data_IF_017946062051
#
_entry.id   IF_017946062051
#
_cell.length_a   1.000
_cell.length_b   1.000
_cell.length_c   1.000
_cell.angle_alpha   90.00
_cell.angle_beta   90.00
_cell.angle_gamma   90.00
#
_symmetry.space_group_name_H-M   'P 1'
#
loop_
_entity.id
_entity.type
_entity.pdbx_description
1 polymer ?
#
# COMPACT_ATOMS: atom_id res chain seq x y z
N UNK A 1 7.79 9.60 9.98
CA UNK A 1 7.10 10.79 10.05
C UNK A 1 7.69 11.48 11.17
N UNK A 2 7.98 11.50 12.21
CA UNK A 2 8.55 12.26 13.83
C UNK A 2 9.70 13.03 12.50
N UNK A 3 10.87 12.70 12.19
CA UNK A 3 12.34 12.69 11.78
C UNK A 3 11.64 14.22 10.62
N UNK A 4 10.76 13.58 10.05
CA UNK A 4 10.27 14.62 9.05
C UNK A 4 9.38 16.38 9.70
N UNK A 5 8.56 15.75 10.44
CA UNK A 5 7.85 16.93 11.40
C UNK A 5 9.24 17.84 12.33
N UNK A 6 10.05 16.90 12.36
CA UNK A 6 10.99 17.98 13.15
C UNK A 6 12.03 18.92 12.37
N UNK A 7 12.33 17.96 10.74
CA UNK A 7 12.90 19.41 9.71
C UNK A 7 12.01 20.41 9.72
N UNK A 8 10.96 19.94 9.48
CA UNK A 8 9.93 21.17 9.07
C UNK A 8 9.69 22.35 10.37
N UNK A 9 9.87 21.94 11.49
CA UNK A 9 9.58 22.21 12.63
C UNK A 9 10.83 23.22 12.55
N UNK A 10 12.12 23.01 12.35
CA UNK A 10 13.08 23.73 12.20
C UNK A 10 13.59 24.45 11.04
N UNK A 11 12.71 24.61 10.14
CA UNK A 11 12.95 25.45 8.66
C UNK A 11 14.18 24.95 8.07
N UNK A 12 14.63 23.51 8.50
CA UNK A 12 15.79 22.72 7.47
C UNK A 12 15.11 22.44 5.83
N UNK A 13 16.22 23.09 5.06
CA UNK A 13 15.55 22.90 4.06
C UNK A 13 16.16 21.40 3.28
N UNK A 14 15.87 20.86 2.49
CA UNK A 14 17.21 19.04 2.07
C UNK A 14 16.38 19.86 0.66
N UNK A 15 17.53 19.70 -0.13
CA UNK A 15 17.31 19.93 -1.39
C UNK A 15 17.30 18.58 -2.14
N UNK A 16 17.55 17.64 -1.58
CA UNK A 16 16.90 16.28 -2.14
C UNK A 16 17.20 14.49 -0.87
N UNK A 17 16.51 13.68 -1.51
CA UNK A 17 16.56 13.01 -0.51
C UNK A 17 17.11 11.49 -1.04
N UNK A 18 17.75 10.64 -0.72
CA UNK A 18 18.16 9.44 -1.70
C UNK A 18 17.79 7.77 -0.31
N UNK A 19 17.15 7.83 -0.60
CA UNK A 19 16.53 6.39 0.16
C UNK A 19 17.51 4.52 -0.14
N UNK A 20 18.21 4.75 0.60
CA UNK A 20 19.12 3.47 0.14
C UNK A 20 18.31 2.08 0.74
N UNK A 21 16.95 1.94 0.05
CA UNK A 21 16.47 0.46 -0.14
C UNK A 21 17.20 -0.44 -1.35
N UNK A 22 17.05 -1.75 -1.23
CA UNK A 22 18.44 -3.12 -1.80
C UNK A 22 17.15 -2.93 -3.68
N UNK A 23 18.01 -1.87 -4.29
CA UNK A 23 18.04 -1.69 -6.01
C UNK A 23 18.65 -2.04 -6.51
N UNK A 24 19.72 -2.81 -5.91
CA UNK A 24 21.46 -3.37 -6.98
C UNK A 24 22.00 -2.32 -7.67
N UNK A 25 22.11 -0.85 -6.59
CA UNK A 25 22.45 0.32 -6.92
C UNK A 25 21.88 0.72 -8.26
N UNK A 26 20.51 0.72 -8.67
CA UNK A 26 20.00 1.47 -9.91
C UNK A 26 18.76 2.47 -9.41
N UNK A 27 18.63 3.89 -10.04
CA UNK A 27 18.04 4.07 -9.46
C UNK A 27 16.20 4.22 -9.75
N UNK A 28 15.60 4.11 -8.87
CA UNK A 28 14.33 3.57 -8.97
C UNK A 28 13.21 5.25 -8.15
N UNK A 29 12.55 5.75 -9.15
CA UNK A 29 12.17 6.62 -9.17
C UNK A 29 10.54 6.80 -8.89
N UNK A 30 9.83 5.64 -9.10
CA UNK A 30 8.63 5.54 -8.05
C UNK A 30 8.28 4.30 -7.43
N UNK A 31 7.49 4.55 -6.80
CA UNK A 31 7.05 3.34 -6.02
C UNK A 31 5.16 2.98 -5.65
N UNK A 32 4.69 1.90 -5.49
CA UNK A 32 3.23 2.19 -4.77
C UNK A 32 3.30 2.60 -3.51
N UNK A 33 2.41 3.23 -3.63
CA UNK A 33 1.51 3.86 -2.22
C UNK A 33 1.21 2.42 -1.32
N UNK A 34 1.21 2.37 -0.23
CA UNK A 34 0.61 1.04 0.51
C UNK A 34 -0.62 1.80 1.51
N UNK A 35 -1.39 0.83 1.66
CA UNK A 35 -2.71 1.22 3.24
C UNK A 35 -3.43 -0.26 2.80
N UNK A 36 -3.18 -0.38 4.13
CA UNK A 36 -4.46 -1.36 5.07
C UNK A 36 -5.15 -0.62 5.70
N UNK A 37 -6.36 -1.66 5.66
CA UNK A 37 -7.57 -1.45 6.22
C UNK A 37 -8.45 -2.64 7.24
N UNK A 38 -8.77 -2.32 8.25
CA UNK A 38 -9.61 -4.09 8.82
C UNK A 38 -11.10 -3.25 8.91
N UNK A 39 -11.99 -4.45 8.56
CA UNK A 39 -12.92 -4.61 8.48
C UNK A 39 -13.64 -4.93 9.10
N UNK A 40 -14.66 -4.50 10.23
CA UNK A 40 -15.67 -5.22 10.97
C UNK A 40 -17.16 -5.72 10.74
N UNK A 41 -17.96 -6.52 10.42
CA UNK A 41 -18.88 -6.86 10.11
C UNK A 41 -19.72 -7.05 11.00
N UNK A 42 -20.86 -6.23 11.79
CA UNK A 42 -21.79 -6.76 13.03
C UNK A 42 -22.88 -6.93 12.40
N UNK A 43 -23.60 -8.27 12.65
CA UNK A 43 -25.05 -8.75 12.52
C UNK A 43 -25.51 -9.27 13.84
N UNK A 44 -26.22 -10.24 13.55
CA UNK A 44 -27.49 -10.46 14.96
C UNK A 44 -27.02 -12.01 15.10
N UNK A 45 -26.41 -12.34 16.48
CA UNK A 45 -26.39 -13.92 16.92
C UNK A 45 -28.05 -14.46 16.42
N UNK A 46 -28.13 -15.61 16.27
CA UNK A 46 -29.32 -16.72 16.39
C UNK A 46 -29.08 -18.22 16.19
N UNK A 47 -29.20 -19.18 16.80
CA UNK A 47 -29.91 -20.53 16.34
C UNK A 47 -29.57 -20.46 14.91
N UNK A 48 -28.75 -21.31 14.64
CA UNK A 48 -28.78 -21.46 12.68
C UNK A 48 -30.35 -21.84 12.25
N UNK A 49 -31.07 -22.81 12.70
CA UNK A 49 -32.33 -23.36 12.58
C UNK A 49 -33.62 -21.58 12.28
N UNK A 50 -33.08 -21.32 12.81
CA UNK A 50 -33.65 -19.62 13.24
C UNK A 50 -33.50 -18.56 12.26
N UNK A 51 -32.96 -18.68 10.85
CA UNK A 51 -32.42 -17.89 9.99
C UNK A 51 -32.87 -16.36 10.11
N UNK A 52 -34.04 -16.46 10.13
CA UNK A 52 -35.36 -14.93 9.89
C UNK A 52 -35.03 -14.19 11.09
N UNK A 53 -34.64 -15.24 12.18
CA UNK A 53 -33.81 -14.22 13.81
C UNK A 53 -32.50 -13.51 13.88
N UNK A 54 -31.65 -13.81 12.95
CA UNK A 54 -30.19 -13.45 12.87
C UNK A 54 -30.23 -12.64 11.56
N UNK A 55 -28.87 -12.25 11.48
CA UNK A 55 -28.09 -11.29 10.24
C UNK A 55 -26.54 -11.83 10.31
N UNK A 56 -26.30 -12.79 9.15
CA UNK A 56 -25.13 -13.27 9.60
C UNK A 56 -23.81 -12.64 9.16
N UNK A 57 -23.10 -12.18 9.90
CA UNK A 57 -22.38 -11.36 9.51
C UNK A 57 -20.94 -12.00 8.81
N UNK A 58 -20.70 -13.21 8.72
CA UNK A 58 -20.01 -14.10 7.58
C UNK A 58 -20.21 -13.96 6.25
N UNK A 59 -21.71 -14.01 6.06
CA UNK A 59 -21.76 -13.49 4.47
C UNK A 59 -22.09 -12.29 3.98
N UNK A 60 -22.42 -11.51 4.98
CA UNK A 60 -22.44 -10.01 4.43
C UNK A 60 -20.48 -9.82 4.52
N UNK A 61 -20.00 -10.39 5.37
CA UNK A 61 -18.42 -9.71 5.13
C UNK A 61 -18.06 -10.82 3.56
N UNK A 62 -18.52 -11.58 3.18
CA UNK A 62 -17.87 -12.63 2.27
C UNK A 62 -18.24 -11.89 0.84
N UNK A 63 -19.45 -11.06 0.80
CA UNK A 63 -20.26 -10.32 -0.24
C UNK A 63 -19.12 -8.63 -0.36
N UNK A 64 -18.58 -8.42 0.59
CA UNK A 64 -17.99 -7.11 0.47
C UNK A 64 -16.31 -7.85 0.22
N UNK A 65 -16.17 -8.89 0.11
CA UNK A 65 -14.85 -9.30 0.56
C UNK A 65 -14.93 -9.97 -1.39
N UNK A 66 -16.06 -10.30 -1.75
CA UNK A 66 -16.33 -10.37 -3.06
C UNK A 66 -16.41 -9.05 -4.24
N UNK A 67 -17.20 -8.15 -3.72
CA UNK A 67 -16.82 -6.56 -4.39
C UNK A 67 -15.75 -6.08 -4.25
N UNK A 68 -14.64 -6.22 -3.11
CA UNK A 68 -13.05 -5.74 -3.51
C UNK A 68 -12.58 -6.57 -4.34
N UNK A 69 -12.70 -7.87 -4.38
CA UNK A 69 -12.07 -9.14 -5.49
C UNK A 69 -12.37 -8.63 -6.74
N UNK A 70 -13.91 -8.00 -6.80
CA UNK A 70 -14.21 -7.47 -8.49
C UNK A 70 -13.48 -5.96 -8.77
N UNK A 71 -13.48 -5.31 -7.52
CA UNK A 71 -12.52 -3.86 -8.02
C UNK A 71 -10.88 -3.97 -8.27
N UNK A 72 -10.19 -5.50 -7.59
CA UNK A 72 -9.19 -5.80 -8.00
C UNK A 72 -9.00 -6.27 -9.38
N UNK A 73 -9.82 -6.64 -9.96
CA UNK A 73 -10.30 -7.97 -11.36
C UNK A 73 -10.27 -6.15 -11.98
N UNK A 74 -11.53 -5.41 -12.01
CA UNK A 74 -11.50 -4.16 -12.62
C UNK A 74 -10.52 -3.40 -13.20
N UNK A 75 -9.19 -2.89 -12.05
CA UNK A 75 -7.92 -2.39 -12.10
C UNK A 75 -7.24 -3.17 -13.09
N UNK A 76 -7.29 -4.64 -12.78
CA UNK A 76 -6.43 -5.53 -13.77
C UNK A 76 -6.43 -5.75 -15.11
N UNK A 77 -8.07 -5.59 -15.05
CA UNK A 77 -8.43 -5.49 -16.89
C UNK A 77 -8.04 -4.13 -17.94
N UNK A 78 -8.77 -2.73 -16.48
CA UNK A 78 -9.54 -1.70 -17.10
C UNK A 78 -8.27 -0.66 -16.83
N UNK A 79 -7.17 -0.64 -16.00
CA UNK A 79 -6.61 0.31 -15.24
C UNK A 79 -6.85 1.17 -14.84
N UNK A 80 -6.04 2.34 -14.28
CA UNK A 80 -5.05 2.92 -15.31
C UNK A 80 -3.64 1.62 -15.42
N UNK A 81 -3.14 1.65 -16.03
CA UNK A 81 -1.66 1.08 -16.45
C UNK A 81 -0.58 1.91 -16.09
N UNK A 82 0.44 1.53 -15.84
CA UNK A 82 1.62 1.59 -15.90
C UNK A 82 2.96 0.62 -16.38
N UNK A 83 3.51 0.99 -17.44
CA UNK A 83 3.87 -0.42 -18.16
C UNK A 83 5.68 -0.85 -17.02
N UNK A 84 5.50 0.44 -16.50
CA UNK A 84 7.35 0.57 -15.91
C UNK A 84 7.29 -0.20 -14.49
N UNK A 85 5.96 -0.71 -13.99
CA UNK A 85 6.26 -0.95 -12.32
C UNK A 85 6.05 -2.74 -13.10
N UNK A 86 6.77 -3.63 -12.48
CA UNK A 86 6.64 -4.99 -12.48
C UNK A 86 4.81 -5.83 -12.23
N UNK A 87 3.95 -4.97 -11.63
CA UNK A 87 3.23 -5.13 -11.74
C UNK A 87 2.19 -3.96 -11.78
N UNK A 88 1.75 -3.16 -13.32
CA UNK A 88 1.30 -1.93 -14.08
C UNK A 88 -0.10 -1.64 -13.57
N UNK A 89 -1.06 -2.40 -12.56
CA UNK A 89 -2.01 -1.36 -12.07
C UNK A 89 -1.90 -1.06 -10.69
N UNK A 90 -3.24 -0.83 -10.20
CA UNK A 90 -3.24 -0.96 -8.64
C UNK A 90 -4.05 -2.37 -8.08
N UNK A 91 -3.01 -3.00 -7.27
CA UNK A 91 -3.68 -4.10 -6.43
C UNK A 91 -4.33 -3.78 -5.20
N UNK A 92 -5.09 -4.98 -5.03
CA UNK A 92 -5.99 -4.64 -3.99
C UNK A 92 -6.28 -6.12 -3.22
N UNK A 93 -6.39 -7.04 -1.77
CA UNK A 93 -6.33 -7.94 -1.54
C UNK A 93 -6.75 -8.17 -0.13
N UNK A 94 -7.61 -8.80 -0.03
CA UNK A 94 -7.75 -9.53 1.18
C UNK A 94 -7.41 -10.64 2.05
N UNK A 95 -6.19 -10.35 2.89
CA UNK A 95 -5.04 -10.98 3.31
C UNK A 95 -5.73 -11.82 4.69
N UNK A 96 -6.62 -11.59 5.59
CA UNK A 96 -7.17 -12.60 7.12
C UNK A 96 -8.53 -12.12 7.13
N UNK A 97 -9.03 -12.93 7.30
CA UNK A 97 -10.75 -13.14 7.82
C UNK A 97 -10.78 -13.95 9.12
N UNK A 98 -11.86 -13.75 9.94
CA UNK A 98 -12.28 -14.10 11.32
C UNK A 98 -13.55 -14.34 11.40
N UNK A 99 -14.32 -15.50 11.73
CA UNK A 99 -15.66 -15.08 12.10
C UNK A 99 -16.25 -16.20 12.68
N UNK A 100 -17.66 -16.01 13.76
CA UNK A 100 -18.55 -16.93 14.40
C UNK A 100 -17.93 -17.69 15.46
N UNK A 101 -18.57 -18.70 16.13
CA UNK A 101 -18.21 -19.54 17.10
C UNK A 101 -18.88 -20.93 17.61
N UNK A 102 -19.54 -21.23 16.71
CA UNK A 102 -20.04 -22.61 16.58
C UNK A 102 -20.61 -22.53 15.12
N UNK A 103 -20.84 -24.02 15.01
CA UNK A 103 -21.28 -24.24 14.11
C UNK A 103 -22.78 -23.86 13.56
N UNK A 104 -23.09 -24.31 14.65
CA UNK A 104 -25.00 -24.31 14.79
C UNK A 104 -25.13 -22.81 15.20
N UNK A 105 -24.69 -21.43 14.86
CA UNK A 105 -25.17 -20.55 15.59
C UNK A 105 -24.52 -19.69 14.46
N UNK A 106 -25.82 -18.32 13.90
CA UNK A 106 -25.40 -17.64 12.99
C UNK A 106 -24.01 -16.56 13.71
N UNK A 107 -23.69 -15.97 13.02
CA UNK A 107 -22.54 -15.06 13.41
C UNK A 107 -23.02 -13.74 13.63
N UNK A 108 -22.64 -13.21 14.90
CA UNK A 108 -22.62 -11.54 15.02
C UNK A 108 -21.65 -10.68 14.14
N UNK A 109 -20.57 -11.01 14.65
CA UNK A 109 -19.32 -10.40 13.72
C UNK A 109 -18.51 -11.49 13.34
N UNK A 110 -17.58 -10.28 11.86
CA UNK A 110 -16.94 -11.07 11.05
C UNK A 110 -15.91 -9.73 11.27
N UNK A 111 -14.68 -10.45 11.06
CA UNK A 111 -13.49 -9.23 10.77
C UNK A 111 -12.51 -9.74 9.62
N UNK A 112 -12.19 -8.94 8.90
CA UNK A 112 -11.51 -9.18 7.87
C UNK A 112 -10.29 -8.04 7.56
N UNK A 113 -9.05 -8.07 7.12
CA UNK A 113 -8.41 -7.26 6.80
C UNK A 113 -7.90 -7.12 4.94
N UNK A 114 -8.03 -6.03 4.60
CA UNK A 114 -8.03 -5.51 2.68
C UNK A 114 -6.68 -4.95 2.76
N UNK A 115 -5.51 -4.94 2.18
CA UNK A 115 -4.80 -3.99 1.77
C UNK A 115 -4.60 -3.77 -0.10
N UNK A 116 -3.99 -2.64 -0.17
CA UNK A 116 -4.27 -2.24 -1.18
C UNK A 116 -2.88 -1.55 -1.89
N UNK A 117 -2.01 -1.63 -3.05
CA UNK A 117 -1.06 -0.54 -3.47
C UNK A 117 -1.43 -0.17 -4.81
N UNK A 118 -1.72 1.21 -4.64
CA UNK A 118 -2.22 2.08 -5.66
C UNK A 118 -0.68 2.61 -6.37
N UNK A 119 -1.09 2.91 -7.64
CA UNK A 119 -0.36 3.79 -8.74
C UNK A 119 -0.45 5.10 -8.11
N UNK A 120 0.57 6.01 -8.23
CA UNK A 120 0.70 7.47 -8.16
C UNK A 120 -0.81 8.49 -9.08
N UNK A 121 -1.42 8.09 -9.94
CA UNK A 121 -2.52 8.35 -10.44
C UNK A 121 -3.37 8.08 -9.84
N UNK A 122 -3.76 6.74 -8.83
CA UNK A 122 -4.69 6.32 -7.84
C UNK A 122 -4.50 6.57 -6.63
N UNK A 123 -5.68 7.63 -6.39
CA UNK A 123 -5.57 8.04 -4.52
C UNK A 123 -6.10 6.94 -3.67
N UNK A 124 -5.76 6.75 -2.37
CA UNK A 124 -6.19 6.21 -1.44
C UNK A 124 -7.36 6.42 -1.48
N UNK A 125 -8.34 7.71 -1.85
CA UNK A 125 -8.99 7.98 -1.03
C UNK A 125 -10.50 7.52 -2.40
N UNK A 126 -10.03 7.58 -3.80
CA UNK A 126 -10.83 7.12 -4.83
C UNK A 126 -10.87 5.37 -4.48
N UNK A 127 -10.18 4.92 -3.75
CA UNK A 127 -10.51 3.28 -3.76
C UNK A 127 -10.86 2.63 -2.49
N UNK A 128 -11.37 3.92 -1.30
CA UNK A 128 -12.02 3.88 -0.38
C UNK A 128 -13.52 4.31 -0.65
N UNK A 129 -13.61 5.63 -1.59
CA UNK A 129 -15.20 5.54 -1.96
C UNK A 129 -16.02 4.86 -2.79
N UNK A 130 -15.19 4.28 -3.32
CA UNK A 130 -15.64 2.62 -3.86
C UNK A 130 -15.71 1.46 -3.14
N UNK A 131 -15.32 1.20 -2.21
CA UNK A 131 -15.54 0.04 -1.33
C UNK A 131 -16.91 0.71 -0.45
N UNK A 132 -16.74 2.23 0.14
CA UNK A 132 -18.02 3.08 0.81
C UNK A 132 -18.93 2.94 0.10
N UNK A 133 -19.18 2.95 -0.88
CA UNK A 133 -20.15 3.44 -1.80
C UNK A 133 -20.92 1.89 -1.68
N UNK A 134 -20.51 1.07 -1.97
CA UNK A 134 -21.09 -0.23 -1.92
C UNK A 134 -21.08 -0.69 -0.74
N UNK A 135 -20.73 -0.37 0.69
CA UNK A 135 -21.21 -0.68 1.74
C UNK A 135 -22.67 0.09 1.99
N UNK A 136 -22.67 1.28 1.71
CA UNK A 136 -23.53 2.11 1.75
C UNK A 136 -25.09 2.43 1.12
N UNK A 137 -24.70 1.83 -0.38
CA UNK A 137 -26.03 1.57 -1.52
C UNK A 137 -26.35 0.10 -1.01
N UNK A 138 -25.44 -0.93 -1.05
CA UNK A 138 -25.95 -2.04 -1.39
C UNK A 138 -26.15 -3.48 -0.07
N UNK A 139 -24.57 -2.99 0.68
CA UNK A 139 -24.37 -3.85 2.19
C UNK A 139 -25.22 -3.76 3.10
N UNK A 140 -25.05 -2.36 3.65
CA UNK A 140 -25.89 -1.84 4.61
C UNK A 140 -27.38 -1.96 4.78
N UNK A 141 -27.87 -1.52 3.68
CA UNK A 141 -29.56 -1.76 3.60
C UNK A 141 -29.94 -2.83 3.52
N UNK A 142 -29.01 -4.13 2.95
CA UNK A 142 -29.44 -5.72 3.12
C UNK A 142 -29.48 -5.80 4.74
N UNK A 143 -28.43 -5.74 5.05
CA UNK A 143 -28.32 -6.27 6.66
C UNK A 143 -29.32 -5.65 7.35
N UNK A 144 -29.91 -4.21 7.28
CA UNK A 144 -30.63 -3.53 7.86
C UNK A 144 -32.01 -4.11 7.94
N UNK A 145 -31.98 -4.89 7.14
CA UNK A 145 -33.96 -4.89 6.32
C UNK A 145 -33.84 -6.64 7.71
N UNK A 146 -32.73 -7.15 7.55
CA UNK A 146 -32.21 -8.83 8.77
C UNK A 146 -32.20 -7.85 10.49
N UNK A 147 -31.78 -6.99 10.74
CA UNK A 147 -31.21 -6.42 12.11
C UNK A 147 -30.80 -4.81 11.80
N UNK A 148 -32.03 -3.91 12.23
CA UNK A 148 -31.45 -2.65 11.97
C UNK A 148 -30.66 -2.71 12.92
N UNK A 149 -30.04 -2.83 13.77
CA UNK A 149 -28.84 -2.59 14.54
C UNK A 149 -27.25 -2.74 13.65
N UNK A 150 -27.82 -3.84 12.38
CA UNK A 150 -26.20 -4.34 11.66
C UNK A 150 -25.64 -2.69 11.30
N UNK A 151 -24.37 -3.16 11.41
CA UNK A 151 -23.32 -1.79 10.89
C UNK A 151 -22.25 -2.59 10.50
N UNK A 152 -21.71 -1.87 9.95
CA UNK A 152 -19.91 -1.82 9.15
C UNK A 152 -18.79 -0.82 9.44
N UNK A 153 -18.35 -1.54 9.79
CA UNK A 153 -16.58 -0.38 10.41
C UNK A 153 -15.37 -0.47 9.61
N UNK A 154 -15.22 0.65 9.04
CA UNK A 154 -13.72 0.50 8.13
C UNK A 154 -12.53 1.26 9.21
N UNK A 155 -11.56 0.64 9.46
CA UNK A 155 -10.95 1.67 9.88
C UNK A 155 -9.04 1.28 9.37
N UNK A 156 -8.61 2.45 9.28
CA UNK A 156 -7.10 2.04 8.30
C UNK A 156 -5.97 1.89 9.68
N UNK A 157 -5.65 0.68 8.87
CA UNK A 157 -4.53 0.43 9.99
C UNK A 157 -3.23 1.12 9.45
N UNK A 158 -2.74 0.82 8.24
CA UNK A 158 -1.27 1.79 8.06
C UNK A 158 -2.01 2.40 6.70
N UNK A 159 -0.59 3.49 5.92
CA UNK A 159 -0.69 4.03 4.69
C UNK A 159 0.43 4.33 4.63
N UNK A 160 1.07 4.50 3.78
CA UNK A 160 2.64 5.20 3.12
C UNK A 160 2.05 5.66 1.89
N UNK A 161 2.37 6.84 1.43
CA UNK A 161 2.14 7.10 0.39
C UNK A 161 3.45 6.29 -1.02
N UNK A 162 2.67 6.71 -1.84
CA UNK A 162 4.02 6.28 -3.45
C UNK A 162 4.65 7.37 -3.73
N UNK A 163 5.55 7.24 -4.04
CA UNK A 163 6.89 7.72 -4.45
C UNK A 163 6.34 8.51 -6.25
N UNK A 164 6.47 9.13 -6.64
CA UNK A 164 6.41 9.66 -8.07
C UNK A 164 7.44 10.59 -8.09
N UNK A 165 8.45 10.32 -8.34
CA UNK A 165 9.99 11.41 -8.74
C UNK A 165 9.89 11.53 -10.07
N UNK A 166 10.17 12.81 -10.58
CA UNK A 166 10.54 13.47 -11.75
C UNK A 166 11.82 13.41 -11.99
N UNK A 167 11.81 12.53 -13.43
CA UNK A 167 13.20 12.28 -13.90
C UNK A 167 13.55 13.74 -14.03
N UNK A 168 13.58 14.85 -14.36
CA UNK A 168 14.12 15.95 -14.33
C UNK A 168 14.45 16.52 -13.17
N UNK A 169 14.10 16.03 -11.67
CA UNK A 169 14.48 16.69 -10.87
C UNK A 169 15.72 16.69 -10.47
N UNK A 170 16.40 17.46 -9.88
CA UNK A 170 18.31 17.59 -9.61
C UNK A 170 19.01 16.10 -9.07
N UNK A 171 18.30 16.24 -8.01
CA UNK A 171 18.66 14.39 -7.31
C UNK A 171 18.54 12.96 -8.05
N UNK A 172 17.00 13.64 -9.20
CA UNK A 172 16.92 12.27 -10.04
C UNK A 172 18.45 12.30 -10.96
N UNK A 173 18.76 13.04 -11.78
CA UNK A 173 19.67 13.66 -12.18
C UNK A 173 20.72 12.90 -11.92
N UNK A 174 21.12 13.66 -10.65
CA UNK A 174 22.44 12.83 -9.75
C UNK A 174 22.44 11.78 -9.77
N UNK A 175 21.69 11.30 -9.25
CA UNK A 175 22.04 9.63 -9.12
C UNK A 175 22.32 8.90 -10.10
N UNK A 176 21.62 9.14 -11.43
CA UNK A 176 21.67 8.73 -12.53
C UNK A 176 22.84 9.02 -12.82
N UNK A 177 23.69 9.87 -12.86
CA UNK A 177 25.05 10.49 -13.48
C UNK A 177 25.99 9.68 -12.60
N UNK A 178 25.69 9.62 -10.93
CA UNK A 178 26.64 8.73 -10.35
C UNK A 178 26.56 7.31 -10.61
N UNK A 179 25.15 6.53 -11.01
CA UNK A 179 25.08 5.16 -11.53
C UNK A 179 25.72 5.13 -12.60
N UNK A 180 25.59 5.72 -13.53
CA UNK A 180 25.72 5.61 -15.03
C UNK A 180 24.58 4.90 -15.33
N UNK A 181 22.86 5.05 -14.61
CA UNK A 181 21.76 4.45 -15.55
C UNK A 181 20.76 5.20 -15.67
N UNK A 182 20.51 5.38 -16.65
CA UNK A 182 19.61 6.22 -17.22
C UNK A 182 18.11 5.23 -17.55
N UNK A 183 18.03 4.49 -17.33
CA UNK A 183 16.92 3.52 -16.90
C UNK A 183 16.12 4.33 -16.10
N UNK A 184 14.15 3.73 -16.55
CA UNK A 184 13.11 4.21 -15.91
C UNK A 184 12.76 3.22 -15.22
N UNK A 185 12.80 3.07 -13.72
CA UNK A 185 12.59 1.71 -12.89
C UNK A 185 11.33 2.38 -11.86
N UNK A 186 10.09 1.40 -11.80
CA UNK A 186 9.14 1.84 -10.64
C UNK A 186 8.94 0.81 -10.22
N UNK A 187 8.74 0.39 -9.15
CA UNK A 187 8.57 -0.93 -7.85
C UNK A 187 7.38 -0.96 -7.51
N UNK A 188 7.11 -2.21 -7.44
CA UNK A 188 5.42 -2.38 -6.41
C UNK A 188 5.33 -2.38 -4.86
N UNK A 189 6.51 -2.55 -4.46
CA UNK A 189 6.78 -2.40 -3.25
C UNK A 189 6.85 -0.82 -2.09
N UNK A 190 6.57 -0.78 -1.58
CA UNK A 190 6.74 0.84 -0.64
C UNK A 190 7.81 1.23 0.20
N UNK A 191 8.36 2.09 0.39
CA UNK A 191 9.24 2.71 1.30
C UNK A 191 9.17 3.87 2.23
N UNK A 192 9.97 4.50 2.89
CA UNK A 192 9.56 5.67 2.98
C UNK A 192 9.84 6.89 2.00
N UNK A 193 10.44 6.56 0.69
CA UNK A 193 10.68 7.74 -0.09
C UNK A 193 9.46 8.57 -0.44
N UNK A 194 8.43 8.18 -0.51
CA UNK A 194 6.97 8.60 -0.40
C UNK A 194 6.35 9.57 0.91
N UNK A 195 7.24 9.74 1.81
CA UNK A 195 7.10 10.39 3.38
C UNK A 195 7.58 11.65 2.95
N UNK A 196 9.08 11.88 2.10
CA UNK A 196 10.14 12.95 1.57
C UNK A 196 9.28 13.71 0.68
N UNK A 197 8.86 12.81 -0.64
CA UNK A 197 8.25 13.46 -1.05
C UNK A 197 6.94 14.39 -0.62
N UNK A 198 5.98 13.91 -0.05
CA UNK A 198 4.72 14.21 0.64
C UNK A 198 5.11 15.81 1.42
N UNK A 199 6.40 15.76 1.59
CA UNK A 199 6.92 17.23 2.50
C UNK A 199 7.58 18.08 1.48
N UNK A 200 7.64 18.16 -0.06
CA UNK A 200 8.19 18.98 -0.92
C UNK A 200 9.60 18.46 -0.77
N UNK A 201 10.23 17.07 -0.61
CA UNK A 201 11.43 16.96 -0.77
C UNK A 201 12.24 16.08 -1.61
N UNK A 202 12.55 16.39 -3.11
CA UNK A 202 13.00 15.36 -4.08
C UNK A 202 13.59 14.27 -3.86
N UNK A 203 13.06 13.21 -4.17
CA UNK A 203 13.05 11.79 -3.59
C UNK A 203 13.10 10.51 -4.93
N UNK A 204 14.43 10.00 -4.39
CA UNK A 204 14.87 8.61 -5.31
C UNK A 204 15.32 7.65 -4.66
N UNK A 205 15.16 6.27 -4.63
CA UNK A 205 15.80 5.18 -3.95
C UNK A 205 17.05 4.70 -4.84
N UNK A 206 17.67 4.48 -4.14
CA UNK A 206 18.85 3.83 -4.42
C UNK A 206 19.73 3.84 -3.70
N UNK A 207 20.34 1.91 -3.61
CA UNK A 207 20.22 1.38 -2.45
C UNK A 207 21.56 -0.10 -2.76
N UNK A 208 22.57 -0.26 -1.92
CA UNK A 208 23.16 -2.10 -2.20
C UNK A 208 22.06 -3.14 -1.68
N UNK A 209 22.32 -4.19 -2.64
CA UNK A 209 21.78 -5.20 -2.43
C UNK A 209 20.44 -5.59 -3.46
N UNK A 210 19.49 -6.65 -3.22
CA UNK A 210 18.26 -7.30 -4.10
C UNK A 210 17.17 -6.90 -3.53
N UNK A 211 16.09 -6.47 -3.50
CA UNK A 211 15.24 -6.57 -2.86
C UNK A 211 14.54 -8.24 -2.87
N UNK A 212 14.77 -9.02 -4.06
CA UNK A 212 14.50 -10.20 -3.21
C UNK A 212 15.18 -10.88 -2.74
N UNK A 213 16.05 -10.35 -1.96
CA UNK A 213 16.69 -11.02 -0.76
C UNK A 213 16.07 -10.37 0.52
N UNK A 214 15.10 -9.32 0.38
CA UNK A 214 14.42 -8.63 1.64
C UNK A 214 13.55 -9.62 2.14
N UNK A 215 13.61 -9.81 3.71
CA UNK A 215 12.34 -10.33 4.59
C UNK A 215 12.28 -12.12 4.30
N UNK A 216 13.82 -12.32 3.91
CA UNK A 216 13.93 -14.24 3.87
C UNK A 216 14.75 -14.70 5.39
N UNK A 217 15.21 -15.79 5.54
CA UNK A 217 15.99 -15.87 6.19
C UNK A 217 17.32 -15.80 5.73
N UNK A 218 18.06 -15.88 6.44
CA UNK A 218 19.53 -15.95 6.08
C UNK A 218 19.70 -14.40 5.18
N UNK A 219 18.95 -13.24 5.03
CA UNK A 219 18.86 -11.92 3.75
C UNK A 219 20.66 -11.78 4.45
N UNK A 220 21.10 -11.57 2.74
CA UNK A 220 21.99 -11.12 2.48
C UNK A 220 22.41 -10.12 1.44
N UNK A 221 23.54 -9.62 1.52
CA UNK A 221 23.98 -8.48 0.55
C UNK A 221 25.73 -8.97 0.22
N UNK A 222 25.52 -8.78 -1.09
CA UNK A 222 26.59 -8.97 -2.01
C UNK A 222 28.01 -8.20 -1.71
N UNK A 223 29.30 -8.46 -1.42
CA UNK A 223 30.27 -7.14 -0.94
C UNK A 223 30.33 -6.60 -2.08
N UNK A 224 30.50 -7.11 -3.45
CA UNK A 224 30.05 -6.14 -4.49
C UNK A 224 29.18 -5.09 -4.61
N UNK A 225 28.06 -5.33 -3.93
CA UNK A 225 27.23 -3.93 -3.95
C UNK A 225 27.25 -3.09 -2.78
N UNK A 226 28.33 -3.45 -1.97
CA UNK A 226 28.81 -2.49 -0.52
C UNK A 226 29.67 -1.77 -1.20
N UNK A 227 30.76 -2.60 -1.97
CA UNK A 227 31.98 -1.70 -2.72
C UNK A 227 30.93 -0.03 -3.76
N UNK A 228 30.19 -0.98 -4.62
CA UNK A 228 29.52 0.12 -5.42
C UNK A 228 28.83 1.03 -4.42
N UNK A 229 27.98 0.98 -3.37
CA UNK A 229 27.44 1.82 -2.62
C UNK A 229 28.77 2.62 -1.86
N UNK A 230 29.61 2.08 -1.23
CA UNK A 230 30.76 2.80 -1.00
C UNK A 230 31.52 4.28 -2.21
N UNK A 231 31.72 3.66 -3.26
CA UNK A 231 31.82 4.20 -3.91
C UNK A 231 31.03 5.30 -4.55
N UNK A 232 29.08 5.39 -5.26
CA UNK A 232 28.54 6.00 -4.83
C UNK A 232 28.64 6.96 -3.75
N UNK A 233 28.96 6.69 -2.57
CA UNK A 233 28.52 7.47 -1.69
C UNK A 233 29.75 9.11 -1.62
N UNK A 234 31.13 8.17 -2.11
CA UNK A 234 32.35 9.35 -2.26
C UNK A 234 32.27 9.89 -3.38
N UNK A 235 31.75 9.14 -4.27
CA UNK A 235 31.01 10.75 -5.32
C UNK A 235 30.41 11.72 -5.05
N UNK A 236 29.19 11.24 -4.16
CA UNK A 236 28.19 12.22 -3.75
C UNK A 236 28.90 13.19 -2.85
N UNK A 237 29.71 12.56 -1.87
CA UNK A 237 30.29 13.28 -0.87
C UNK A 237 30.79 14.55 -1.93
N UNK A 238 31.74 14.34 -2.98
CA UNK A 238 32.26 14.96 -3.45
C UNK A 238 31.74 15.97 -4.65
N UNK A 239 30.62 16.01 -5.08
CA UNK A 239 29.18 16.94 -5.42
C UNK A 239 28.57 17.86 -4.58
N UNK A 240 29.01 17.79 -3.13
CA UNK A 240 28.28 18.72 -2.22
C UNK A 240 29.82 19.30 -1.64
#
# INVERSE_FOLDING_TARGET
PFMLAELQRRGIRVDGCIVGEPTSMRPVVAHKGLNAYRCRVHGKAAHSSLTTQGCNAIEHAARLICHIRDLAQMWRSEGPFDEFYDVPYTTITTNQIAGGIAMNTIPDACEFTYEFRNLAGVTPQQVQERIGAYVQRELLPSMQREFAGARVEIDKLAAAPGLDASEQAAITQLVRALTGDESVRKVAYGTEAGLFQGIGIPTVVCGPGSIEQAHKPDEFVEVDQLAQCEKFLRQLAATL
#
